data_IF_052518476407
#
_entry.id   IF_052518476407
#
_cell.length_a   1.000
_cell.length_b   1.000
_cell.length_c   1.000
_cell.angle_alpha   90.00
_cell.angle_beta   90.00
_cell.angle_gamma   90.00
#
_symmetry.space_group_name_H-M   'P 1'
#
loop_
_entity.id
_entity.type
_entity.pdbx_description
1 polymer ?
#
# COMPACT_ATOMS: atom_id res chain seq x y z
N UNK A 1 4.52 14.28 12.62
CA UNK A 1 3.51 13.71 11.83
C UNK A 1 2.94 14.32 10.46
N UNK A 2 3.40 13.97 9.60
CA UNK A 2 2.73 14.50 7.82
C UNK A 2 2.07 12.99 7.25
N UNK A 3 0.89 12.46 7.67
CA UNK A 3 0.38 11.72 7.30
C UNK A 3 -0.70 12.40 6.62
N UNK A 4 -1.74 13.10 6.94
CA UNK A 4 -3.51 13.53 6.79
C UNK A 4 -3.10 14.70 5.79
N UNK A 5 -2.20 15.28 5.95
CA UNK A 5 -1.58 16.31 4.55
C UNK A 5 -1.37 16.01 3.64
N UNK A 6 -0.60 14.69 3.65
CA UNK A 6 0.38 14.27 2.61
C UNK A 6 -0.32 13.44 1.52
N UNK A 7 -2.34 13.02 2.49
CA UNK A 7 -2.95 11.90 1.60
C UNK A 7 -3.91 13.20 1.19
N UNK A 8 -4.40 14.16 1.69
CA UNK A 8 -5.08 15.30 1.56
C UNK A 8 -4.48 15.74 0.25
N UNK A 9 -3.16 16.05 0.20
CA UNK A 9 -2.74 16.81 -0.86
C UNK A 9 -2.33 15.54 -2.24
N UNK A 10 -2.29 14.44 -1.92
CA UNK A 10 -2.43 13.49 -2.85
C UNK A 10 -3.82 13.17 -3.45
N UNK A 11 -4.86 13.87 -2.86
CA UNK A 11 -6.36 13.27 -3.33
C UNK A 11 -6.87 14.63 -3.82
N UNK A 12 -6.11 15.82 -3.38
CA UNK A 12 -6.29 17.06 -4.29
C UNK A 12 -5.95 17.31 -5.81
N UNK A 13 -4.22 16.54 -5.81
CA UNK A 13 -3.60 16.28 -6.62
C UNK A 13 -4.26 14.87 -7.66
N UNK A 14 -4.61 14.61 -7.21
CA UNK A 14 -5.41 13.09 -8.35
C UNK A 14 -6.47 13.85 -8.85
N UNK A 15 -7.29 14.83 -7.82
CA UNK A 15 -8.34 15.89 -8.46
C UNK A 15 -8.50 16.92 -9.62
N UNK A 16 -7.33 17.24 -9.73
CA UNK A 16 -6.88 18.22 -10.35
C UNK A 16 -6.11 17.68 -11.89
N UNK A 17 -6.02 16.37 -12.03
CA UNK A 17 -5.45 15.95 -13.60
C UNK A 17 -6.65 15.44 -13.82
N UNK A 18 -7.68 15.24 -13.34
CA UNK A 18 -8.45 14.03 -13.70
C UNK A 18 -10.24 14.95 -14.52
N UNK A 19 -9.63 15.36 -15.54
CA UNK A 19 -10.76 15.94 -16.28
C UNK A 19 -11.81 14.87 -16.21
N UNK A 20 -12.21 13.19 -16.43
CA UNK A 20 -12.91 12.22 -16.50
C UNK A 20 -13.37 11.65 -15.34
N UNK A 21 -12.77 11.81 -13.72
CA UNK A 21 -13.12 11.51 -12.55
C UNK A 21 -14.47 11.94 -11.74
N UNK A 22 -15.46 12.66 -12.07
CA UNK A 22 -16.69 12.96 -11.23
C UNK A 22 -17.07 12.15 -10.26
N UNK A 23 -16.95 10.99 -10.22
CA UNK A 23 -17.35 9.98 -8.82
C UNK A 23 -16.30 10.76 -7.40
N UNK A 24 -15.41 11.20 -7.18
CA UNK A 24 -14.55 11.58 -6.18
C UNK A 24 -14.88 12.60 -5.75
N UNK A 25 -15.21 14.02 -6.56
CA UNK A 25 -15.53 15.08 -5.69
C UNK A 25 -16.65 15.13 -5.75
N UNK A 26 -17.82 14.20 -5.82
CA UNK A 26 -19.23 13.78 -5.30
C UNK A 26 -18.99 12.99 -4.40
N UNK A 27 -18.11 11.95 -3.85
CA UNK A 27 -17.92 11.53 -2.40
C UNK A 27 -17.47 12.02 -1.31
N UNK A 28 -16.26 13.03 -1.53
CA UNK A 28 -15.82 14.11 -0.67
C UNK A 28 -16.76 15.30 -0.10
N UNK A 29 -17.59 15.76 -1.43
CA UNK A 29 -18.61 16.63 -1.34
C UNK A 29 -20.16 16.17 -0.76
N UNK A 30 -19.79 14.93 -0.53
CA UNK A 30 -21.72 14.38 0.05
C UNK A 30 -21.61 13.57 1.05
N UNK A 31 -20.30 12.98 1.46
CA UNK A 31 -20.38 12.16 3.26
C UNK A 31 -18.94 12.68 3.93
N UNK A 32 -19.66 13.01 5.02
CA UNK A 32 -18.57 13.80 6.24
C UNK A 32 -17.47 12.41 6.66
N UNK A 33 -17.63 11.41 6.20
CA UNK A 33 -16.23 10.75 6.56
C UNK A 33 -16.44 9.58 5.19
N UNK A 34 -15.12 9.21 5.06
CA UNK A 34 -14.35 8.10 3.76
C UNK A 34 -14.28 6.97 4.23
N UNK A 35 -14.48 6.47 3.86
CA UNK A 35 -14.52 4.96 4.47
C UNK A 35 -12.80 4.55 3.83
N UNK A 36 -11.94 3.66 4.80
CA UNK A 36 -10.46 3.41 4.42
C UNK A 36 -10.98 2.85 3.14
N UNK A 37 -11.27 1.89 2.88
CA UNK A 37 -11.00 0.76 1.75
C UNK A 37 -11.24 2.05 0.07
N UNK A 38 -11.96 2.84 0.23
CA UNK A 38 -12.43 3.87 -0.97
C UNK A 38 -11.02 4.59 -0.43
N UNK A 39 -10.27 5.45 0.44
CA UNK A 39 -9.48 6.10 0.11
C UNK A 39 -8.33 4.96 -0.18
N UNK A 40 -7.98 3.73 0.06
CA UNK A 40 -6.78 2.72 -0.42
C UNK A 40 -6.54 2.63 -1.85
N UNK A 41 -7.72 3.36 -2.71
CA UNK A 41 -7.51 3.31 -4.50
C UNK A 41 -6.73 4.69 -4.84
N UNK A 42 -6.64 5.71 -3.44
CA UNK A 42 -5.83 6.69 -4.32
C UNK A 42 -4.61 6.87 -3.48
N UNK A 43 -4.11 5.92 -2.52
CA UNK A 43 -2.63 6.05 -2.26
C UNK A 43 -1.99 4.96 -3.05
N UNK A 44 -0.21 5.35 -3.16
CA UNK A 44 0.63 4.65 -4.10
C UNK A 44 0.86 3.34 -3.11
N UNK A 45 1.95 2.52 -3.01
CA UNK A 45 1.73 1.35 -2.55
C UNK A 45 3.28 2.27 -0.95
N UNK A 46 3.54 2.68 -1.79
CA UNK A 46 4.63 3.79 -0.84
C UNK A 46 3.55 4.07 0.49
N UNK A 47 2.71 5.00 -0.03
CA UNK A 47 1.69 5.31 1.10
C UNK A 47 1.07 4.41 1.87
N UNK A 48 0.90 3.08 1.53
CA UNK A 48 0.44 2.24 1.99
C UNK A 48 1.28 1.52 3.07
N UNK A 49 2.43 1.16 2.37
CA UNK A 49 3.53 1.05 3.43
C UNK A 49 4.03 1.89 4.57
N UNK A 50 3.60 3.57 4.85
CA UNK A 50 3.68 4.26 5.58
C UNK A 50 2.88 4.48 6.60
N UNK A 51 1.49 4.22 5.92
CA UNK A 51 0.31 4.03 6.85
C UNK A 51 0.44 2.75 7.52
N UNK A 52 0.79 1.63 6.84
CA UNK A 52 0.87 0.43 7.74
C UNK A 52 1.71 0.65 9.12
N UNK A 53 3.05 1.18 8.71
CA UNK A 53 4.15 1.41 10.06
C UNK A 53 3.26 2.15 10.77
N UNK A 54 2.74 2.88 10.73
CA UNK A 54 1.93 3.59 11.86
C UNK A 54 0.86 3.49 12.81
N UNK A 55 0.52 2.05 12.24
CA UNK A 55 -0.24 1.81 13.17
C UNK A 55 0.00 0.98 14.63
N UNK A 56 -0.52 0.78 15.14
CA UNK A 56 0.05 0.09 16.44
C UNK A 56 0.37 -1.46 16.30
N UNK A 57 1.45 -2.32 17.20
CA UNK A 57 1.56 -3.17 17.08
C UNK A 57 0.86 -4.96 16.83
N UNK A 58 -0.29 -4.49 17.95
CA UNK A 58 -1.67 -5.31 17.74
C UNK A 58 -2.01 -5.17 16.23
N UNK A 59 -2.51 -4.41 15.53
CA UNK A 59 -3.12 -4.10 14.80
C UNK A 59 -2.31 -4.19 13.40
N UNK A 60 -1.01 -4.23 13.35
CA UNK A 60 0.10 -4.77 12.40
C UNK A 60 -0.37 -6.41 12.55
N UNK A 61 0.00 -6.79 13.49
CA UNK A 61 0.37 -8.55 13.99
C UNK A 61 -1.14 -8.92 12.98
N UNK A 62 -2.20 -8.38 13.59
CA UNK A 62 -3.90 -8.61 13.44
C UNK A 62 -3.62 -8.79 12.05
N UNK A 63 -3.67 -7.13 11.12
CA UNK A 63 -3.38 -7.52 9.75
C UNK A 63 -2.70 -8.60 8.37
N UNK A 64 -1.56 -8.99 9.28
CA UNK A 64 -0.30 -9.66 8.93
C UNK A 64 -1.17 -11.22 9.12
N UNK A 65 -1.26 -11.62 10.28
CA UNK A 65 -2.57 -13.21 10.14
C UNK A 65 -3.55 -13.32 9.14
N UNK A 66 -4.28 -11.91 9.40
CA UNK A 66 -5.65 -12.16 8.35
C UNK A 66 -4.90 -12.42 6.98
N UNK A 67 -3.75 -11.53 6.52
CA UNK A 67 -3.15 -12.20 5.45
C UNK A 67 -2.90 -13.39 5.07
N UNK A 68 -2.18 -13.82 6.00
CA UNK A 68 -1.64 -15.08 6.45
C UNK A 68 -2.83 -16.38 6.13
N UNK A 69 -3.55 -16.66 6.72
CA UNK A 69 -4.94 -16.99 7.01
C UNK A 69 -5.68 -17.16 5.25
N UNK A 70 -5.66 -16.17 4.76
CA UNK A 70 -6.07 -15.80 3.27
C UNK A 70 -5.43 -16.69 2.51
N UNK A 71 -3.74 -16.30 2.32
CA UNK A 71 -3.22 -17.18 1.86
C UNK A 71 -2.44 -18.96 2.34
N UNK A 72 -2.95 -19.10 3.22
CA UNK A 72 -3.31 -20.81 3.55
C UNK A 72 -4.03 -21.32 3.13
N UNK A 73 -5.45 -20.64 2.83
CA UNK A 73 -6.76 -21.04 2.77
C UNK A 73 -6.21 -21.21 0.88
N UNK A 74 -5.53 -19.99 0.43
CA UNK A 74 -5.98 -20.01 -0.79
C UNK A 74 -4.84 -20.98 -1.54
N UNK A 75 -3.71 -21.64 -1.08
CA UNK A 75 -2.30 -22.18 -1.43
C UNK A 75 -2.56 -23.71 -0.83
N UNK A 76 -3.01 -23.44 0.16
CA UNK A 76 -2.85 -24.80 1.28
C UNK A 76 -1.80 -24.69 2.13
N UNK A 77 -1.09 -23.52 1.85
CA UNK A 77 0.39 -23.70 2.94
C UNK A 77 0.37 -23.36 4.08
N UNK A 78 1.34 -23.10 4.65
CA UNK A 78 1.15 -23.29 6.41
C UNK A 78 2.32 -22.60 7.30
N UNK A 79 3.08 -21.77 5.49
CA UNK A 79 3.65 -20.93 6.38
C UNK A 79 2.54 -19.10 6.94
N UNK A 80 3.16 -18.39 8.11
CA UNK A 80 2.95 -17.89 8.87
C UNK A 80 3.63 -16.03 8.05
N UNK A 81 2.52 -15.43 7.78
CA UNK A 81 3.42 -13.76 7.89
C UNK A 81 3.02 -13.07 8.51
N UNK A 82 4.61 -12.74 9.33
CA UNK A 82 5.14 -12.36 9.92
C UNK A 82 4.48 -10.50 9.64
N UNK A 83 4.61 -9.32 10.64
CA UNK A 83 4.29 -8.16 10.37
C UNK A 83 5.05 -7.23 9.40
N UNK A 84 6.97 -7.80 9.89
CA UNK A 84 7.92 -7.62 9.05
C UNK A 84 7.94 -8.10 7.73
N UNK A 85 7.33 -9.44 7.77
CA UNK A 85 7.45 -9.65 6.16
C UNK A 85 6.49 -8.80 5.50
N UNK A 86 5.45 -9.06 5.95
CA UNK A 86 3.87 -8.12 5.01
C UNK A 86 4.74 -6.83 5.01
N UNK A 87 5.11 -5.92 5.82
CA UNK A 87 6.48 -4.55 5.69
C UNK A 87 6.73 -5.08 4.20
N UNK A 88 7.73 -6.36 4.33
CA UNK A 88 8.46 -6.23 3.18
C UNK A 88 8.51 -6.57 1.88
N UNK A 89 6.88 -7.67 1.63
CA UNK A 89 6.13 -8.00 0.85
C UNK A 89 5.73 -6.38 -0.05
N UNK A 90 5.37 -5.70 0.52
CA UNK A 90 4.81 -4.01 0.46
C UNK A 90 5.84 -3.50 -0.15
N UNK A 91 6.89 -3.27 0.18
CA UNK A 91 7.95 -2.99 -0.07
C UNK A 91 8.86 -3.36 -2.08
N UNK A 92 8.62 -5.08 -1.98
CA UNK A 92 8.80 -5.46 -3.09
C UNK A 92 7.43 -5.17 -4.49
N UNK A 93 6.59 -5.20 -3.67
CA UNK A 93 5.80 -4.77 -4.58
C UNK A 93 5.91 -3.07 -4.93
N UNK A 94 6.25 -2.06 -4.32
CA UNK A 94 6.52 -0.95 -4.54
C UNK A 94 7.60 -0.57 -5.78
N UNK A 95 8.64 -1.62 -5.22
CA UNK A 95 9.52 -1.74 -5.76
C UNK A 95 9.42 -2.48 -7.52
N UNK A 96 9.14 -3.42 -7.55
CA UNK A 96 8.56 -3.81 -8.98
C UNK A 96 7.63 -2.67 -9.56
N UNK A 97 6.25 -2.48 -9.24
CA UNK A 97 5.64 -1.23 -9.61
C UNK A 97 6.64 -0.12 -10.40
N UNK A 98 7.90 0.21 -9.74
CA UNK A 98 8.53 1.36 -10.14
C UNK A 98 9.42 0.57 -11.36
N UNK A 99 9.33 -0.77 -10.93
CA UNK A 99 10.71 -0.98 -12.17
C UNK A 99 9.82 -1.42 -13.49
N UNK A 100 8.36 -1.40 -13.32
CA UNK A 100 7.30 -1.58 -14.31
C UNK A 100 7.68 -0.51 -15.43
N UNK A 101 7.00 0.78 -14.55
CA UNK A 101 6.73 2.35 -15.12
C UNK A 101 7.99 2.70 -15.33
N UNK A 102 9.27 2.52 -15.29
CA UNK A 102 10.50 2.22 -15.91
C UNK A 102 10.55 1.86 -17.63
N UNK A 103 9.87 1.05 -17.82
CA UNK A 103 9.74 -0.07 -18.87
C UNK A 103 11.06 -0.25 -19.01
N UNK A 104 11.36 -0.89 -17.86
CA UNK A 104 12.74 -2.20 -17.71
C UNK A 104 12.68 -3.03 -17.25
N UNK A 105 12.81 -4.12 -18.17
CA UNK A 105 12.14 -5.47 -18.11
C UNK A 105 12.49 -6.64 -17.10
N UNK A 106 11.35 -6.86 -16.49
CA UNK A 106 11.65 -7.76 -14.98
C UNK A 106 12.09 -8.83 -15.08
N UNK A 107 12.09 -9.47 -16.53
CA UNK A 107 13.53 -10.65 -16.13
C UNK A 107 14.59 -10.88 -16.02
N UNK A 108 15.41 -9.31 -16.10
CA UNK A 108 16.80 -8.82 -15.74
C UNK A 108 17.22 -8.47 -14.64
N UNK A 109 15.98 -8.49 -13.87
CA UNK A 109 16.39 -8.28 -12.16
C UNK A 109 16.35 -9.32 -11.22
N UNK A 110 17.65 -9.55 -10.74
CA UNK A 110 17.92 -10.38 -9.76
C UNK A 110 17.76 -9.29 -8.47
N UNK A 111 17.16 -10.13 -7.75
CA UNK A 111 16.88 -9.34 -6.56
C UNK A 111 18.76 -9.76 -5.56
N UNK A 112 19.65 -8.94 -6.14
CA UNK A 112 21.09 -9.64 -5.70
C UNK A 112 21.29 -8.65 -4.41
N UNK A 113 20.66 -7.17 -4.31
CA UNK A 113 20.48 -6.74 -2.33
C UNK A 113 19.74 -7.00 -1.47
N UNK A 114 20.61 -7.78 -0.47
CA UNK A 114 19.73 -7.12 0.83
C UNK A 114 18.96 -6.08 1.11
N UNK A 115 17.78 -6.12 0.92
CA UNK A 115 17.24 -4.98 1.67
C UNK A 115 17.80 -4.73 3.28
N UNK A 116 18.64 -3.54 2.87
CA UNK A 116 19.15 -2.63 3.71
C UNK A 116 18.05 -2.33 5.00
N UNK A 117 17.98 -3.17 5.98
CA UNK A 117 17.03 -2.50 7.47
C UNK A 117 17.63 -1.31 7.27
N UNK A 118 17.65 0.10 7.07
CA UNK A 118 17.84 1.21 8.16
C UNK A 118 17.05 0.94 9.71
N UNK A 119 17.97 0.55 10.52
CA UNK A 119 17.94 0.56 11.86
C UNK A 119 16.63 2.15 12.05
#
# INVERSE_FOLDING_TARGET
>A
MKNIGTLSNAISRKNKNSNGKKPIKHYIKKHDHIHLWVLVNFLTLGNISYFYNSLDESLQNKIARDFGERYKDSYQSREKISKTELIDIIKICNFFRNVSARDEIMYSFSMFREIFMSR
#
